data_IF_784903745406
#
_entry.id   IF_784903745406
#
_cell.length_a   1.000
_cell.length_b   1.000
_cell.length_c   1.000
_cell.angle_alpha   90.00
_cell.angle_beta   90.00
_cell.angle_gamma   90.00
#
_symmetry.space_group_name_H-M   'P 1'
#
loop_
_entity.id
_entity.type
_entity.pdbx_description
1 polymer ?
#
# COMPACT_ATOMS: atom_id res chain seq x y z
N UNK A 1 29.08 7.36 14.49
CA UNK A 1 28.90 7.77 13.32
C UNK A 1 27.50 8.60 14.40
N UNK A 2 26.84 9.58 14.03
CA UNK A 2 25.69 9.93 14.17
C UNK A 2 24.81 9.84 12.68
N UNK A 3 23.90 8.98 12.89
CA UNK A 3 22.38 8.46 11.53
C UNK A 3 21.34 9.49 11.85
N UNK A 4 20.84 10.32 11.15
CA UNK A 4 19.62 10.56 11.03
C UNK A 4 18.80 10.26 10.14
N UNK A 5 17.46 10.02 10.70
CA UNK A 5 16.54 9.24 9.94
C UNK A 5 15.38 10.10 9.99
N UNK A 6 14.75 10.72 8.90
CA UNK A 6 13.61 11.50 8.77
C UNK A 6 12.38 10.49 8.10
N UNK A 7 11.56 10.54 9.25
CA UNK A 7 10.60 9.70 9.22
C UNK A 7 10.68 8.39 9.70
N UNK A 8 9.32 8.17 11.13
CA UNK A 8 9.40 7.12 11.87
C UNK A 8 8.03 5.80 11.37
N UNK A 9 8.28 6.20 10.07
CA UNK A 9 7.30 5.20 9.05
C UNK A 9 8.13 3.99 9.25
N UNK A 10 7.38 2.31 8.50
CA UNK A 10 7.79 1.17 8.84
C UNK A 10 9.20 1.67 7.65
N UNK A 11 9.25 2.28 6.84
CA UNK A 11 10.93 2.54 6.57
C UNK A 11 11.79 3.07 7.18
N UNK A 12 11.85 3.78 7.50
CA UNK A 12 12.93 4.60 8.99
C UNK A 12 12.79 3.27 9.78
N UNK A 13 11.74 3.33 10.88
CA UNK A 13 11.72 2.53 11.79
C UNK A 13 12.97 1.01 11.40
N UNK A 14 12.29 0.43 10.58
CA UNK A 14 13.23 -0.87 9.76
C UNK A 14 14.76 -0.53 9.65
N UNK A 15 14.92 0.72 9.16
CA UNK A 15 16.48 0.87 8.91
C UNK A 15 16.92 1.28 10.07
N UNK A 16 16.35 2.11 11.09
CA UNK A 16 16.73 1.94 12.29
C UNK A 16 17.32 0.64 13.07
N UNK A 17 16.37 -0.10 13.70
CA UNK A 17 16.36 -1.47 14.05
C UNK A 17 17.14 -2.34 13.60
N UNK A 18 17.75 -2.35 12.18
CA UNK A 18 18.60 -3.02 11.38
C UNK A 18 20.16 -2.45 11.40
N UNK A 19 20.18 -1.23 11.51
CA UNK A 19 21.74 -0.22 11.89
C UNK A 19 21.62 -0.55 13.17
N UNK A 20 20.65 -0.71 13.93
CA UNK A 20 21.18 -1.27 15.23
C UNK A 20 21.78 -2.63 15.89
N UNK A 21 21.12 -3.54 14.91
CA UNK A 21 21.57 -4.85 15.12
C UNK A 21 23.34 -5.08 14.37
N UNK A 22 23.70 -3.69 13.75
CA UNK A 22 24.64 -4.06 13.10
C UNK A 22 25.90 -3.31 13.32
N UNK A 23 25.50 -1.89 14.02
CA UNK A 23 26.23 -1.18 14.80
C UNK A 23 25.70 -0.84 16.02
N UNK A 24 26.78 -0.39 16.81
CA UNK A 24 26.89 0.49 17.48
C UNK A 24 27.03 2.38 17.12
N UNK A 25 26.47 2.93 16.30
CA UNK A 25 26.38 3.88 15.73
C UNK A 25 25.07 4.94 16.72
N UNK A 26 25.35 6.29 17.00
CA UNK A 26 24.41 6.96 17.47
C UNK A 26 22.90 6.83 16.18
N UNK A 27 22.21 6.57 16.64
CA UNK A 27 20.68 6.85 15.70
C UNK A 27 19.66 7.60 16.63
N UNK A 28 19.17 8.55 15.42
CA UNK A 28 17.81 9.66 15.79
C UNK A 28 16.74 9.25 14.74
N UNK A 29 15.81 9.54 15.18
CA UNK A 29 15.11 8.82 14.07
C UNK A 29 14.09 10.61 14.41
N UNK A 30 13.54 10.82 13.62
CA UNK A 30 12.51 12.31 13.86
C UNK A 30 11.61 11.79 12.79
N UNK A 31 10.18 12.91 13.49
CA UNK A 31 9.05 12.85 13.04
C UNK A 31 8.62 13.82 13.30
N UNK A 32 7.64 14.50 12.67
CA UNK A 32 6.49 15.49 12.33
C UNK A 32 4.97 15.18 13.22
N UNK A 33 5.27 13.70 13.07
CA UNK A 33 3.46 13.18 13.11
C UNK A 33 3.11 12.66 14.33
N UNK A 34 3.97 11.81 15.07
CA UNK A 34 3.36 10.84 16.35
C UNK A 34 5.07 10.86 16.95
N UNK A 35 5.04 10.81 17.87
CA UNK A 35 6.39 10.49 19.03
C UNK A 35 6.72 8.66 18.64
N UNK A 36 5.95 7.54 18.52
CA UNK A 36 6.15 6.41 18.59
C UNK A 36 5.67 6.18 16.87
N UNK A 37 6.45 5.50 16.25
CA UNK A 37 5.95 4.48 15.19
C UNK A 37 4.80 3.78 15.80
N UNK A 38 3.64 3.70 14.29
CA UNK A 38 2.46 2.98 14.19
C UNK A 38 2.03 2.71 13.00
N UNK A 39 1.54 1.26 13.16
CA UNK A 39 0.94 0.38 11.90
C UNK A 39 -0.02 1.77 11.06
N UNK A 40 0.63 2.28 9.89
CA UNK A 40 -0.45 3.23 9.13
C UNK A 40 -1.55 2.58 8.47
N UNK A 41 -1.46 1.30 8.08
CA UNK A 41 -2.48 0.76 7.58
C UNK A 41 -3.34 0.44 8.70
N UNK A 42 -3.50 0.43 10.09
CA UNK A 42 -4.32 -0.03 10.91
C UNK A 42 -4.67 1.03 11.37
N UNK A 43 -4.68 2.41 10.89
CA UNK A 43 -5.88 3.26 11.11
C UNK A 43 -6.94 3.61 10.91
N UNK A 44 -7.55 3.20 9.62
CA UNK A 44 -9.09 2.24 9.67
C UNK A 44 -9.45 1.74 10.72
N UNK A 45 -9.15 0.68 11.96
CA UNK A 45 -9.64 0.29 12.80
C UNK A 45 -9.51 1.07 13.95
N UNK A 46 -8.62 1.98 14.03
CA UNK A 46 -8.74 2.76 15.11
C UNK A 46 -9.76 3.41 15.17
N UNK A 47 -10.08 4.40 13.68
CA UNK A 47 -11.45 4.64 14.02
C UNK A 47 -12.21 4.05 13.64
N UNK A 48 -12.35 2.77 13.23
CA UNK A 48 -13.82 1.86 13.30
C UNK A 48 -13.89 1.26 15.12
N UNK A 49 -13.38 1.72 16.22
CA UNK A 49 -13.47 1.41 17.15
C UNK A 49 -12.91 -0.30 17.43
N UNK A 50 -12.32 -0.89 16.56
CA UNK A 50 -11.83 -2.01 16.31
C UNK A 50 -10.46 -2.44 17.38
N UNK A 51 -9.62 -1.18 17.51
CA UNK A 51 -8.03 -1.38 18.27
C UNK A 51 -8.12 0.37 18.65
N UNK A 52 -6.92 0.31 19.76
CA UNK A 52 -7.42 1.73 20.26
C UNK A 52 -5.13 2.13 19.60
N UNK A 53 -5.60 3.74 19.57
CA UNK A 53 -4.18 4.02 18.93
C UNK A 53 -2.92 3.46 19.72
N UNK A 54 -2.93 3.07 21.30
CA UNK A 54 -1.75 2.11 21.56
C UNK A 54 -2.17 0.69 20.74
N UNK A 55 -2.95 -0.16 20.55
CA UNK A 55 -2.69 -1.08 20.02
C UNK A 55 -2.07 -1.41 18.59
N UNK A 56 -1.90 -0.27 17.97
CA UNK A 56 -1.56 -0.27 16.22
C UNK A 56 0.11 -0.08 16.60
N UNK A 57 0.85 0.48 17.83
CA UNK A 57 2.02 0.66 17.89
C UNK A 57 2.63 -0.80 18.23
N UNK A 58 3.58 -1.05 17.21
CA UNK A 58 4.13 -2.84 17.23
C UNK A 58 5.17 -2.40 18.68
N UNK A 59 5.76 -1.47 18.72
CA UNK A 59 6.93 -1.53 20.19
C UNK A 59 6.67 -0.28 20.76
N UNK A 60 6.25 -1.14 22.36
CA UNK A 60 6.58 -0.37 23.75
C UNK A 60 7.25 0.50 23.79
N UNK A 61 6.91 1.89 24.23
CA UNK A 61 8.07 2.97 25.11
C UNK A 61 9.23 2.42 25.21
N UNK A 62 9.48 1.35 26.44
CA UNK A 62 10.74 0.96 26.67
C UNK A 62 11.48 0.61 25.50
N UNK A 63 10.87 -0.17 24.88
CA UNK A 63 12.31 -0.53 23.42
C UNK A 63 13.03 0.59 22.81
N UNK A 64 12.58 1.68 22.68
CA UNK A 64 13.06 2.39 21.92
C UNK A 64 14.85 2.94 22.75
N UNK A 65 14.30 3.05 23.89
CA UNK A 65 15.83 3.11 25.17
C UNK A 65 16.79 1.94 25.16
N UNK A 66 15.53 0.56 25.18
CA UNK A 66 16.31 -0.81 25.10
C UNK A 66 17.35 -0.46 23.98
N UNK A 67 17.19 -0.17 22.88
CA UNK A 67 17.84 -0.20 21.72
C UNK A 67 18.48 0.92 21.46
N UNK A 68 18.90 1.96 22.27
CA UNK A 68 19.48 2.92 22.31
C UNK A 68 18.85 3.85 20.83
N UNK A 69 18.09 3.99 20.42
CA UNK A 69 17.09 4.24 19.41
C UNK A 69 16.74 5.97 19.79
N UNK A 70 16.96 7.20 19.47
CA UNK A 70 16.91 8.51 19.90
C UNK A 70 15.32 8.74 18.94
N UNK A 71 14.34 9.27 19.75
CA UNK A 71 13.46 9.69 19.24
C UNK A 71 13.47 11.36 19.25
N UNK A 72 13.24 11.86 18.36
CA UNK A 72 13.02 13.52 18.06
C UNK A 72 11.89 13.88 17.92
N UNK A 73 11.14 14.45 18.20
CA UNK A 73 9.65 14.95 17.65
C UNK A 73 9.93 16.41 17.16
N UNK A 74 9.42 16.86 15.99
CA UNK A 74 10.11 18.00 15.54
C UNK A 74 9.73 17.79 13.83
N UNK A 75 9.65 19.20 12.99
CA UNK A 75 9.31 19.36 11.65
C UNK A 75 10.78 20.08 10.88
N UNK A 76 11.70 19.31 10.52
CA UNK A 76 12.40 19.80 9.53
C UNK A 76 12.08 20.09 8.37
N UNK A 77 12.21 21.53 8.57
CA UNK A 77 12.08 22.63 7.52
C UNK A 77 13.08 22.72 6.55
N UNK A 78 14.38 22.83 6.85
CA UNK A 78 15.59 22.71 5.57
C UNK A 78 16.55 21.89 6.44
N UNK A 79 17.45 21.76 5.13
CA UNK A 79 18.92 20.50 5.28
C UNK A 79 19.70 21.14 4.52
N UNK A 80 20.61 21.44 5.17
CA UNK A 80 22.36 21.68 4.56
C UNK A 80 23.04 20.73 4.53
N UNK A 81 22.97 19.98 3.26
CA UNK A 81 23.48 19.20 3.20
C UNK A 81 25.28 19.09 2.97
N UNK A 82 25.82 20.13 2.61
CA UNK A 82 27.11 21.00 2.98
C UNK A 82 27.62 20.85 4.39
N UNK A 83 27.05 21.12 5.14
CA UNK A 83 27.17 21.39 6.44
C UNK A 83 26.67 20.44 7.62
N UNK A 84 26.04 19.14 6.92
CA UNK A 84 25.44 18.21 7.41
C UNK A 84 24.29 18.37 8.55
N UNK A 85 23.40 19.37 8.61
CA UNK A 85 22.78 19.83 9.36
C UNK A 85 21.24 20.27 8.74
N UNK A 86 20.30 19.23 10.25
CA UNK A 86 19.07 19.28 9.91
C UNK A 86 18.80 20.76 10.64
N UNK A 87 17.78 21.25 10.23
CA UNK A 87 17.33 23.00 10.81
C UNK A 87 15.42 22.32 10.77
N UNK A 88 14.82 22.58 12.25
CA UNK A 88 13.75 22.42 12.43
C UNK A 88 13.26 23.50 12.50
N UNK A 89 11.93 23.63 12.41
CA UNK A 89 11.00 24.88 12.59
C UNK A 89 10.68 25.53 13.79
N UNK A 90 10.59 24.97 15.15
CA UNK A 90 11.60 25.34 16.18
C UNK A 90 12.31 25.82 16.42
N UNK A 91 13.21 26.39 15.69
CA UNK A 91 14.87 26.44 15.63
C UNK A 91 15.73 25.47 16.03
N UNK A 92 15.50 24.76 16.58
CA UNK A 92 16.82 23.68 16.66
C UNK A 92 17.75 23.18 15.66
N UNK A 93 18.15 22.36 15.88
CA UNK A 93 19.57 22.07 14.75
C UNK A 93 20.01 20.02 15.34
N UNK A 94 20.34 19.69 14.11
CA UNK A 94 20.51 18.25 14.29
C UNK A 94 22.14 18.19 13.89
N UNK A 95 23.14 18.08 13.39
CA UNK A 95 23.78 17.16 12.86
C UNK A 95 23.58 15.83 12.55
N UNK A 96 24.19 15.54 11.37
CA UNK A 96 24.16 14.13 11.52
C UNK A 96 25.63 14.12 10.21
N UNK A 97 26.56 12.68 10.37
CA UNK A 97 27.46 11.80 9.59
C UNK A 97 26.76 11.20 8.21
N UNK A 98 25.33 10.35 8.51
CA UNK A 98 24.83 9.82 7.35
C UNK A 98 23.26 10.61 7.56
N UNK A 99 22.56 10.78 6.71
CA UNK A 99 21.32 10.58 6.51
C UNK A 99 20.40 9.59 6.02
N UNK A 100 19.18 9.35 6.13
CA UNK A 100 18.02 8.82 5.86
C UNK A 100 17.00 9.47 5.16
N UNK A 101 16.77 9.71 4.66
CA UNK A 101 15.01 10.22 4.03
C UNK A 101 14.32 9.20 4.12
N UNK A 102 13.51 9.21 4.70
CA UNK A 102 12.36 8.14 5.08
C UNK A 102 10.81 9.25 5.05
N UNK A 103 10.55 9.86 4.29
CA UNK A 103 9.43 10.87 4.22
C UNK A 103 7.94 10.72 3.83
N UNK A 104 8.30 9.41 3.43
CA UNK A 104 6.44 8.67 2.85
C UNK A 104 6.09 9.97 1.88
N UNK A 105 4.77 9.78 2.01
CA UNK A 105 4.11 10.49 0.81
C UNK A 105 2.61 11.40 1.72
N UNK A 106 2.37 12.58 0.60
CA UNK A 106 1.46 13.08 1.02
C UNK A 106 0.21 12.83 0.25
N UNK A 107 -1.34 13.29 0.37
CA UNK A 107 -2.69 13.18 -0.34
C UNK A 107 -2.30 13.63 -1.45
N UNK A 108 -2.78 13.58 -2.39
CA UNK A 108 -2.68 14.34 -3.60
C UNK A 108 -4.03 15.49 -3.63
N UNK A 109 -3.52 16.72 -3.86
CA UNK A 109 -4.24 17.89 -3.92
C UNK A 109 -4.02 18.56 -5.77
N UNK A 110 -5.19 18.64 -6.47
CA UNK A 110 -5.47 18.99 -7.78
C UNK A 110 -6.00 20.10 -7.70
N UNK A 111 -5.85 21.26 -7.04
CA UNK A 111 -6.56 22.48 -7.39
C UNK A 111 -7.70 22.60 -7.59
N UNK A 112 -8.69 21.81 -6.93
CA UNK A 112 -10.18 21.96 -6.72
C UNK A 112 -10.89 23.03 -6.05
N UNK A 113 -12.09 23.79 -6.99
CA UNK A 113 -12.30 24.67 -6.10
C UNK A 113 -12.79 24.47 -4.60
N UNK A 114 -12.46 24.93 -3.76
CA UNK A 114 -12.93 24.66 -2.53
C UNK A 114 -11.87 23.25 -1.80
N UNK A 115 -11.40 22.75 -1.95
CA UNK A 115 -10.16 22.13 -1.91
C UNK A 115 -10.01 22.06 -0.44
N UNK A 116 -9.83 23.16 0.32
CA UNK A 116 -9.09 24.16 1.71
C UNK A 116 -10.39 24.23 2.33
N UNK A 117 -11.30 23.75 2.59
CA UNK A 117 -12.75 24.17 3.29
C UNK A 117 -12.52 23.38 4.64
N UNK A 118 -13.06 23.87 5.60
CA UNK A 118 -13.55 22.74 6.85
C UNK A 118 -13.98 21.42 6.81
N UNK A 119 -14.23 20.76 6.65
CA UNK A 119 -14.65 18.82 6.57
C UNK A 119 -13.96 18.95 4.78
N UNK A 120 -12.82 19.11 4.62
CA UNK A 120 -12.35 18.57 3.37
C UNK A 120 -11.18 17.99 4.03
N UNK A 121 -10.63 16.70 3.28
CA UNK A 121 -9.24 16.06 4.06
C UNK A 121 -9.22 14.86 3.25
N UNK A 122 -7.82 14.31 2.65
CA UNK A 122 -7.42 13.42 2.61
C UNK A 122 -7.21 11.75 3.95
N UNK A 123 -7.16 10.97 3.61
CA UNK A 123 -6.64 9.85 4.88
C UNK A 123 -5.06 9.20 4.71
N UNK A 124 -4.15 10.04 4.97
CA UNK A 124 -2.76 8.84 5.08
C UNK A 124 -1.94 9.30 6.45
N UNK A 125 -2.11 10.18 7.12
CA UNK A 125 -1.49 10.45 8.22
C UNK A 125 -2.41 10.39 9.53
N UNK A 126 -1.75 10.03 10.69
CA UNK A 126 -2.42 10.10 12.09
C UNK A 126 -2.77 11.54 11.86
N UNK A 127 -2.48 12.94 11.90
CA UNK A 127 -3.31 13.92 12.10
C UNK A 127 -4.68 13.99 10.66
N UNK A 128 -4.81 13.29 10.39
CA UNK A 128 -5.57 12.54 9.15
C UNK A 128 -7.11 12.14 9.74
N UNK A 129 -6.34 11.10 10.71
CA UNK A 129 -7.45 10.29 11.25
C UNK A 129 -8.06 11.16 12.07
N UNK A 130 -7.17 11.83 13.05
CA UNK A 130 -7.69 12.91 14.09
C UNK A 130 -8.64 13.49 13.78
N UNK A 131 -8.41 14.71 12.47
CA UNK A 131 -9.08 15.00 11.77
C UNK A 131 -10.34 14.90 11.53
N UNK A 132 -10.90 13.72 11.04
CA UNK A 132 -12.06 12.59 10.23
C UNK A 132 -12.92 12.15 11.55
N UNK A 133 -11.76 12.07 12.85
CA UNK A 133 -12.63 11.97 14.19
C UNK A 133 -13.20 13.42 14.51
N UNK A 134 -13.01 13.98 14.71
CA UNK A 134 -13.21 15.61 15.10
C UNK A 134 -14.49 15.77 14.26
N UNK A 135 -14.82 15.32 12.72
CA UNK A 135 -15.97 15.67 12.23
C UNK A 135 -16.76 14.76 11.88
N UNK A 136 -17.24 13.77 12.32
CA UNK A 136 -17.80 12.64 12.75
C UNK A 136 -19.13 12.83 12.91
N UNK A 137 -18.96 13.27 14.39
CA UNK A 137 -19.83 14.11 14.89
C UNK A 137 -21.17 14.54 14.57
N UNK A 138 -22.37 14.17 14.32
CA UNK A 138 -23.75 14.92 13.55
C UNK A 138 -23.50 14.79 11.86
N UNK A 139 -22.14 13.96 11.63
CA UNK A 139 -21.96 14.13 10.02
C UNK A 139 -23.11 14.03 9.46
N UNK A 140 -24.60 14.08 8.44
CA UNK A 140 -25.61 13.37 7.48
C UNK A 140 -24.49 12.21 6.38
N UNK A 141 -23.69 12.97 5.99
CA UNK A 141 -23.12 12.08 4.68
C UNK A 141 -22.26 12.42 4.46
N UNK A 142 -21.15 12.16 4.11
CA UNK A 142 -19.60 11.89 3.36
C UNK A 142 -19.69 11.73 1.72
N UNK A 143 -18.69 12.33 0.94
CA UNK A 143 -18.44 12.10 0.09
C UNK A 143 -16.92 11.68 -0.52
N UNK A 144 -16.78 10.58 -1.02
CA UNK A 144 -14.98 10.58 -0.93
C UNK A 144 -14.66 10.02 -2.37
N UNK A 145 -13.72 11.22 -2.92
CA UNK A 145 -13.14 11.06 -4.06
C UNK A 145 -12.09 10.12 -4.81
N UNK A 146 -12.17 9.31 -5.00
CA UNK A 146 -10.94 8.60 -5.66
C UNK A 146 -11.45 7.02 -5.46
N UNK A 147 -10.77 6.01 -6.43
CA UNK A 147 -11.45 4.70 -6.40
C UNK A 147 -10.29 3.78 -6.39
N UNK A 148 -9.18 4.24 -5.14
CA UNK A 148 -7.87 3.29 -4.85
C UNK A 148 -8.70 3.23 -3.90
N UNK A 149 -7.64 1.88 -2.98
CA UNK A 149 -7.67 1.72 -1.43
C UNK A 149 -8.07 2.39 -0.73
N UNK A 150 -7.09 4.10 -0.68
CA UNK A 150 -7.70 4.20 0.50
C UNK A 150 -8.96 5.27 0.36
N UNK A 151 -9.68 5.16 -0.83
CA UNK A 151 -10.76 5.65 -1.36
C UNK A 151 -12.40 4.60 -0.40
N UNK A 152 -11.80 3.47 -0.63
CA UNK A 152 -12.89 2.42 0.16
C UNK A 152 -12.51 2.19 1.01
N UNK A 153 -11.44 2.56 1.90
CA UNK A 153 -11.14 2.02 3.42
C UNK A 153 -11.47 3.46 4.13
N UNK A 154 -11.92 4.81 3.17
CA UNK A 154 -12.53 6.04 4.11
C UNK A 154 -14.16 5.94 4.20
N UNK A 155 -14.18 5.16 2.89
CA UNK A 155 -15.60 4.75 3.12
C UNK A 155 -16.28 3.68 3.55
N UNK A 156 -15.95 2.29 3.79
CA UNK A 156 -15.80 1.75 5.05
C UNK A 156 -16.34 2.23 6.50
N UNK A 157 -14.71 3.46 6.61
CA UNK A 157 -14.91 3.56 8.21
C UNK A 157 -15.73 4.48 8.31
N UNK A 158 -16.62 5.72 7.58
CA UNK A 158 -17.90 6.19 7.74
C UNK A 158 -18.82 5.42 7.33
N UNK A 159 -18.95 4.06 6.50
CA UNK A 159 -20.00 3.10 6.71
C UNK A 159 -19.89 2.62 8.16
N UNK A 160 -18.91 2.15 8.51
CA UNK A 160 -19.15 1.63 10.08
C UNK A 160 -19.76 1.98 11.28
N UNK A 161 -19.49 3.15 10.63
CA UNK A 161 -20.38 4.87 12.06
C UNK A 161 -22.08 5.05 11.58
N UNK A 162 -22.56 4.17 10.49
CA UNK A 162 -23.63 4.40 9.71
C UNK A 162 -24.11 5.97 9.24
N UNK A 163 -22.84 6.63 9.13
CA UNK A 163 -22.49 7.94 8.00
C UNK A 163 -22.60 7.44 6.54
N UNK A 164 -24.13 8.07 5.92
CA UNK A 164 -24.25 7.35 4.77
C UNK A 164 -22.95 7.72 3.48
N UNK A 165 -22.32 7.35 2.64
CA UNK A 165 -21.30 7.18 1.76
C UNK A 165 -21.66 7.83 0.91
N UNK A 166 -21.55 8.43 -0.50
CA UNK A 166 -21.00 8.12 -2.02
C UNK A 166 -19.68 8.41 -2.28
N UNK A 167 -19.41 7.13 -2.73
CA UNK A 167 -18.21 7.31 -3.47
C UNK A 167 -17.95 7.56 -4.79
N UNK A 168 -17.28 8.43 -5.12
CA UNK A 168 -17.00 9.15 -6.38
C UNK A 168 -15.86 8.77 -7.29
N UNK A 169 -16.04 7.84 -8.39
CA UNK A 169 -14.66 7.32 -9.11
C UNK A 169 -14.43 7.76 -10.60
N UNK A 170 -14.00 8.07 -11.08
CA UNK A 170 -13.43 8.58 -12.32
C UNK A 170 -13.46 7.57 -13.71
N UNK A 171 -13.40 6.31 -13.03
CA UNK A 171 -13.09 5.19 -14.43
C UNK A 171 -14.30 4.89 -14.71
N UNK A 172 -14.52 4.01 -15.21
CA UNK A 172 -15.47 2.98 -16.02
C UNK A 172 -16.13 1.78 -14.71
N UNK A 173 -15.01 1.63 -13.68
CA UNK A 173 -15.35 0.49 -13.15
C UNK A 173 -14.65 0.84 -11.49
N UNK A 174 -14.29 0.16 -10.39
CA UNK A 174 -13.78 0.55 -9.13
C UNK A 174 -12.59 -0.32 -9.45
N UNK A 175 -11.36 0.80 -9.01
CA UNK A 175 -9.67 0.42 -9.49
C UNK A 175 -9.78 -0.54 -10.68
N UNK A 176 -9.63 0.03 -11.72
CA UNK A 176 -9.71 -0.80 -13.09
C UNK A 176 -8.54 -0.14 -13.97
N UNK A 177 -7.92 0.25 -13.31
CA UNK A 177 -6.41 0.79 -13.96
C UNK A 177 -5.35 -0.67 -13.07
N UNK A 178 -5.70 -1.37 -12.17
CA UNK A 178 -4.84 -2.14 -11.28
C UNK A 178 -5.65 -3.58 -11.47
N UNK A 179 -7.05 -3.75 -10.99
CA UNK A 179 -7.59 -5.10 -10.93
C UNK A 179 -8.29 -5.30 -12.44
N UNK A 180 -8.21 -6.77 -13.24
CA UNK A 180 -8.96 -6.72 -14.41
C UNK A 180 -10.12 -6.71 -14.09
N UNK A 181 -11.13 -6.86 -15.24
CA UNK A 181 -11.90 -6.48 -15.41
C UNK A 181 -13.61 -6.94 -14.84
N UNK A 182 -13.39 -8.28 -14.39
CA UNK A 182 -14.03 -9.18 -13.58
C UNK A 182 -14.16 -9.34 -12.48
N UNK A 183 -12.71 -8.96 -11.78
CA UNK A 183 -12.27 -8.58 -10.66
C UNK A 183 -12.50 -7.32 -9.83
N UNK A 184 -12.62 -6.52 -11.00
CA UNK A 184 -13.31 -4.90 -10.79
C UNK A 184 -14.99 -4.76 -10.52
N UNK A 185 -15.43 -5.37 -11.31
CA UNK A 185 -16.74 -5.43 -11.37
C UNK A 185 -17.43 -6.19 -10.23
N UNK A 186 -16.66 -7.41 -9.89
CA UNK A 186 -16.91 -8.11 -8.86
C UNK A 186 -17.25 -6.96 -7.24
N UNK A 187 -16.03 -6.36 -7.29
CA UNK A 187 -16.00 -5.14 -5.85
C UNK A 187 -17.14 -4.13 -6.42
N UNK A 188 -17.38 -3.80 -7.61
CA UNK A 188 -18.37 -2.79 -7.65
C UNK A 188 -19.82 -3.50 -6.85
N UNK A 189 -19.98 -4.90 -7.74
CA UNK A 189 -21.56 -5.20 -7.10
C UNK A 189 -21.29 -5.00 -5.24
N UNK A 190 -19.98 -5.99 -4.90
CA UNK A 190 -19.68 -5.83 -3.30
C UNK A 190 -20.33 -4.29 -2.14
N UNK A 191 -19.17 -3.57 -3.05
CA UNK A 191 -19.53 -1.85 -2.70
C UNK A 191 -21.35 -1.91 -2.61
N UNK A 192 -21.48 -1.53 -3.73
CA UNK A 192 -23.49 -1.47 -3.82
C UNK A 192 -23.88 -2.19 -2.96
N UNK A 193 -23.26 -3.67 -2.80
CA UNK A 193 -24.20 -4.57 -2.18
C UNK A 193 -24.15 -4.10 -0.40
N UNK A 194 -22.70 -3.17 -0.10
CA UNK A 194 -22.54 -2.76 0.90
C UNK A 194 -23.31 -1.63 1.71
N UNK A 195 -24.37 -1.07 0.79
CA UNK A 195 -24.75 -0.03 0.83
C UNK A 195 -24.26 1.48 0.87
N UNK A 196 -22.83 1.51 0.38
CA UNK A 196 -22.22 2.90 -0.06
C UNK A 196 -22.63 3.20 -1.66
N UNK A 197 -22.72 4.18 -1.90
CA UNK A 197 -23.52 4.60 -3.02
C UNK A 197 -22.41 5.16 -3.84
N UNK A 198 -22.06 4.23 -4.82
CA UNK A 198 -21.32 3.89 -5.88
C UNK A 198 -21.12 4.67 -7.08
N UNK A 199 -20.35 5.80 -7.35
CA UNK A 199 -20.89 6.15 -8.93
C UNK A 199 -19.38 6.67 -9.63
N UNK A 200 -20.02 5.36 -10.56
CA UNK A 200 -18.60 5.54 -11.72
C UNK A 200 -19.05 6.38 -12.56
N UNK A 201 -17.55 6.66 -13.54
CA UNK A 201 -17.57 7.54 -14.45
C UNK A 201 -17.92 9.35 -13.53
N UNK A 202 -17.52 9.17 -12.70
CA UNK A 202 -18.20 10.78 -12.01
C UNK A 202 -16.93 11.52 -11.29
N UNK A 203 -16.63 12.77 -11.65
CA UNK A 203 -15.21 13.23 -11.43
C UNK A 203 -16.17 14.52 -10.43
N UNK A 204 -14.96 14.83 -9.55
CA UNK A 204 -15.37 16.05 -8.61
C UNK A 204 -14.90 17.30 -9.19
N UNK A 205 -15.82 18.39 -9.47
CA UNK A 205 -15.69 19.56 -10.45
C UNK A 205 -15.31 20.56 -8.78
N UNK A 206 -16.22 20.40 -8.32
CA UNK A 206 -15.59 21.66 -7.08
C UNK A 206 -16.51 20.94 -5.80
N UNK A 207 -16.00 21.60 -4.44
CA UNK A 207 -16.70 21.76 -2.93
C UNK A 207 -17.54 22.81 -2.72
N UNK A 208 -18.48 22.91 -2.43
CA UNK A 208 -19.24 24.09 -2.12
C UNK A 208 -19.28 24.45 -0.77
N UNK A 209 -18.65 25.95 -0.60
CA UNK A 209 -18.89 26.53 0.65
C UNK A 209 -20.48 26.60 1.35
N UNK A 210 -20.32 26.84 2.60
CA UNK A 210 -21.97 27.05 3.25
C UNK A 210 -21.93 28.81 4.07
N UNK A 211 -20.81 29.05 3.35
CA UNK A 211 -20.41 30.55 3.41
C UNK A 211 -20.08 30.80 4.53
N UNK A 212 -19.31 29.92 5.60
CA UNK A 212 -18.84 30.39 6.63
C UNK A 212 -17.30 29.26 6.35
N UNK A 213 -16.97 28.46 5.35
CA UNK A 213 -15.83 28.50 5.09
C UNK A 213 -15.64 26.64 5.52
N UNK A 214 -17.02 26.07 5.26
CA UNK A 214 -17.01 25.04 5.73
C UNK A 214 -17.64 24.22 4.52
N UNK A 215 -17.32 23.07 4.17
CA UNK A 215 -17.80 22.28 2.92
C UNK A 215 -19.54 21.39 3.44
N UNK A 216 -20.34 22.19 2.63
CA UNK A 216 -22.07 22.12 2.73
C UNK A 216 -22.54 21.05 1.19
N UNK A 217 -21.42 20.41 0.32
CA UNK A 217 -21.76 19.64 -0.99
C UNK A 217 -20.66 19.89 -1.80
N UNK A 218 -21.00 18.85 -2.56
CA UNK A 218 -19.95 18.49 -4.45
C UNK A 218 -20.85 19.01 -5.22
N UNK A 219 -19.98 19.62 -6.25
CA UNK A 219 -20.99 19.56 -7.41
C UNK A 219 -20.05 18.59 -8.59
N UNK A 220 -20.58 17.99 -9.48
CA UNK A 220 -20.27 17.13 -10.50
C UNK A 220 -19.90 17.73 -11.67
N UNK A 221 -19.06 17.39 -12.84
CA UNK A 221 -19.07 17.83 -13.97
C UNK A 221 -20.55 18.12 -14.84
N UNK A 222 -21.64 17.40 -14.59
CA UNK A 222 -22.73 17.05 -15.15
C UNK A 222 -23.22 18.13 -14.59
N UNK A 223 -23.49 19.06 -13.30
CA UNK A 223 -23.62 19.62 -12.46
C UNK A 223 -24.92 19.13 -11.61
N UNK A 224 -25.08 18.02 -11.32
CA UNK A 224 -25.17 17.20 -9.98
C UNK A 224 -24.89 18.22 -8.77
N UNK A 225 -25.48 18.42 -8.04
CA UNK A 225 -25.15 18.74 -6.58
C UNK A 225 -25.46 18.00 -5.02
N UNK A 226 -24.37 17.02 -4.80
CA UNK A 226 -24.86 16.05 -3.43
C UNK A 226 -23.93 16.85 -2.11
N UNK A 227 -25.06 16.96 -1.71
CA UNK A 227 -25.35 17.31 -0.21
C UNK A 227 -24.08 16.52 0.52
N UNK A 228 -23.30 17.37 1.14
CA UNK A 228 -22.41 16.50 2.36
C UNK A 228 -21.81 17.25 3.20
N UNK A 229 -21.69 17.09 4.43
CA UNK A 229 -20.30 17.98 4.99
C UNK A 229 -19.23 17.46 5.65
N UNK A 230 -18.99 16.39 4.71
CA UNK A 230 -17.62 15.75 4.81
C UNK A 230 -16.92 15.53 3.26
N UNK A 231 -15.83 15.54 2.75
CA UNK A 231 -14.98 15.26 1.35
C UNK A 231 -13.72 14.44 1.59
N UNK A 232 -13.95 13.50 1.30
CA UNK A 232 -12.62 12.75 1.37
C UNK A 232 -12.11 12.78 0.30
N UNK A 233 -10.69 13.28 -0.14
CA UNK A 233 -9.99 13.69 -0.95
C UNK A 233 -8.65 12.24 -1.08
N UNK A 234 -9.15 11.22 -1.88
CA UNK A 234 -8.44 10.17 -2.04
C UNK A 234 -7.50 9.72 -3.15
N UNK A 235 -7.66 10.66 -4.17
CA UNK A 235 -7.25 10.77 -5.53
C UNK A 235 -5.91 10.48 -5.73
N UNK A 236 -5.41 9.30 -4.71
CA UNK A 236 -3.75 9.11 -4.84
C UNK A 236 -3.01 9.52 -3.91
N UNK A 237 -1.35 9.57 -3.90
CA UNK A 237 -0.54 9.99 -2.88
C UNK A 237 0.78 10.28 -3.65
N UNK A 238 1.49 11.23 -3.57
CA UNK A 238 2.70 11.96 -4.04
C UNK A 238 4.10 11.72 -3.04
N UNK A 239 5.19 11.44 -3.65
CA UNK A 239 6.17 11.36 -2.43
C UNK A 239 6.35 12.86 -1.63
N UNK A 240 6.51 12.57 -0.84
CA UNK A 240 6.97 14.00 0.43
C UNK A 240 8.33 14.57 -0.12
N UNK A 241 8.57 14.98 -0.79
CA UNK A 241 9.67 15.55 -1.29
C UNK A 241 9.63 16.64 -1.72
N UNK A 242 8.63 17.81 -1.15
CA UNK A 242 8.44 19.03 -1.56
C UNK A 242 9.05 20.40 -1.15
N UNK A 243 9.51 19.73 0.53
CA UNK A 243 11.15 20.83 1.29
C UNK A 243 12.25 20.65 0.39
N UNK A 244 12.30 19.62 -0.40
CA UNK A 244 13.94 19.52 -0.88
C UNK A 244 13.91 20.42 -2.39
N UNK A 245 12.42 20.34 -2.96
CA UNK A 245 13.10 21.35 -3.95
C UNK A 245 13.31 22.96 -3.66
N UNK A 246 14.75 22.64 -5.16
CA UNK A 246 16.02 23.74 -4.47
C UNK A 246 16.81 23.35 -4.12
N UNK A 247 17.08 21.98 -3.65
CA UNK A 247 18.30 22.10 -2.73
C UNK A 247 19.34 20.89 -4.20
N UNK A 248 20.58 20.56 -4.26
CA UNK A 248 21.17 19.57 -4.95
C UNK A 248 20.88 18.92 -5.14
N UNK A 249 19.83 18.14 -4.70
CA UNK A 249 19.37 16.92 -4.14
C UNK A 249 18.67 16.12 -5.92
N UNK A 250 18.96 15.27 -6.48
CA UNK A 250 18.31 14.96 -8.05
C UNK A 250 17.10 14.20 -7.37
N UNK A 251 15.78 15.03 -8.30
CA UNK A 251 14.53 14.83 -7.73
C UNK A 251 13.84 14.59 -9.17
N UNK A 252 13.34 12.83 -9.53
CA UNK A 252 11.59 13.14 -10.51
C UNK A 252 10.50 13.52 -9.56
N UNK A 253 9.70 12.43 -9.66
CA UNK A 253 8.88 12.29 -8.89
C UNK A 253 8.64 12.02 -7.77
N UNK A 254 9.77 11.06 -6.93
CA UNK A 254 10.59 11.21 -5.81
C UNK A 254 11.82 11.03 -5.84
N UNK A 255 12.64 10.93 -4.84
CA UNK A 255 14.29 10.85 -4.58
C UNK A 255 14.84 9.97 -5.30
N UNK A 256 15.83 10.57 -6.28
CA UNK A 256 16.20 9.56 -6.96
C UNK A 256 17.42 8.75 -6.61
N UNK A 257 17.41 7.47 -6.68
CA UNK A 257 18.59 6.20 -5.71
C UNK A 257 18.99 5.71 -7.09
N UNK A 258 19.91 5.36 -6.43
CA UNK A 258 20.51 3.89 -6.91
C UNK A 258 19.73 2.42 -6.56
N UNK A 259 20.49 1.13 -7.08
CA UNK A 259 20.44 -0.10 -6.11
C UNK A 259 20.79 -0.41 -5.07
N UNK A 260 21.54 0.43 -4.05
CA UNK A 260 22.18 1.03 -3.14
C UNK A 260 21.58 1.90 -2.17
N UNK A 261 20.06 2.09 -3.05
CA UNK A 261 19.21 3.01 -2.21
C UNK A 261 20.14 4.50 -1.81
N UNK A 262 21.38 4.75 -2.44
CA UNK A 262 21.86 6.19 -2.72
C UNK A 262 21.47 6.98 -3.17
N UNK A 263 21.53 8.39 -2.79
CA UNK A 263 21.34 9.64 -3.52
C UNK A 263 22.57 9.90 -4.24
N UNK A 264 22.66 11.18 -5.33
CA UNK A 264 23.51 11.80 -5.66
C UNK A 264 24.32 12.56 -5.04
N UNK A 265 23.98 12.88 -3.46
CA UNK A 265 24.92 13.90 -2.45
C UNK A 265 25.31 12.21 -1.79
N UNK A 266 26.85 12.66 -1.39
CA UNK A 266 27.64 11.75 -0.46
C UNK A 266 26.54 11.28 1.09
N UNK A 267 26.89 10.23 1.39
CA UNK A 267 26.17 9.93 3.09
C UNK A 267 24.55 10.56 2.75
N UNK A 268 23.86 10.70 1.63
CA UNK A 268 22.14 10.96 1.45
C UNK A 268 21.93 9.56 1.09
N UNK A 269 20.88 8.58 1.66
CA UNK A 269 20.02 8.00 1.28
C UNK A 269 18.30 8.33 0.89
N UNK A 270 17.89 7.42 0.27
CA UNK A 270 16.52 7.63 0.34
C UNK A 270 15.70 6.19 0.59
N UNK A 271 14.42 5.70 0.85
CA UNK A 271 13.49 5.01 1.38
C UNK A 271 12.39 4.89 1.41
N UNK A 272 11.22 3.86 1.07
CA UNK A 272 9.84 3.88 0.96
C UNK A 272 9.32 4.46 0.08
N UNK A 273 8.22 5.07 0.33
CA UNK A 273 7.51 5.95 -0.88
C UNK A 273 7.98 7.12 -1.16
N UNK A 274 9.06 7.98 -0.92
CA UNK A 274 9.67 9.10 -1.49
C UNK A 274 10.60 8.64 -2.16
N UNK A 275 11.31 7.31 -2.29
CA UNK A 275 12.33 7.11 -3.22
C UNK A 275 11.81 6.56 -4.17
N UNK A 276 12.56 6.89 -5.21
CA UNK A 276 12.47 6.43 -6.77
C UNK A 276 13.50 5.75 -7.24
N UNK A 277 13.74 4.73 -7.76
CA UNK A 277 14.99 3.97 -8.39
C UNK A 277 14.86 4.47 -10.05
N UNK A 278 16.20 4.42 -10.10
CA UNK A 278 16.90 5.33 -11.51
C UNK A 278 16.61 3.49 -12.32
N UNK A 279 16.96 2.65 -12.23
CA UNK A 279 16.65 1.90 -12.68
C UNK A 279 16.01 0.46 -12.06
N UNK A 280 14.51 0.63 -11.88
CA UNK A 280 14.06 -0.67 -11.29
C UNK A 280 13.84 -1.56 -11.87
N UNK A 281 13.87 -2.88 -11.32
CA UNK A 281 13.67 -3.92 -12.17
C UNK A 281 12.89 -4.04 -13.22
N UNK A 282 12.61 -5.05 -14.58
CA UNK A 282 11.76 -4.97 -15.41
C UNK A 282 10.25 -5.48 -14.73
N UNK A 283 9.65 -5.14 -15.35
CA UNK A 283 8.04 -5.41 -14.67
C UNK A 283 7.49 -4.21 -13.63
N UNK A 284 8.37 -3.86 -12.84
CA UNK A 284 8.42 -3.60 -11.30
C UNK A 284 8.09 -1.77 -11.82
N UNK A 285 7.36 -1.13 -10.94
CA UNK A 285 7.82 0.41 -10.86
C UNK A 285 8.37 1.28 -10.11
N UNK A 286 8.96 2.39 -10.57
CA UNK A 286 10.39 3.00 -10.09
C UNK A 286 10.08 4.03 -9.06
N UNK A 287 8.58 4.22 -8.33
CA UNK A 287 8.08 4.13 -6.88
C UNK A 287 7.29 3.24 -6.81
N UNK A 288 7.33 2.79 -5.46
CA UNK A 288 7.10 1.58 -4.95
C UNK A 288 6.05 2.10 -3.45
N UNK A 289 5.08 3.08 -3.25
CA UNK A 289 4.18 3.29 -2.29
C UNK A 289 3.55 2.25 -1.64
N UNK A 290 4.26 1.09 -1.15
CA UNK A 290 3.68 -0.16 -0.35
C UNK A 290 4.46 -0.59 1.04
N UNK A 291 3.90 -0.78 2.13
CA UNK A 291 4.59 -1.11 3.06
C UNK A 291 5.29 -2.77 2.97
N UNK A 292 5.63 -3.30 2.54
CA UNK A 292 6.49 -4.41 2.42
C UNK A 292 7.74 -4.07 1.53
N UNK A 293 7.58 -3.51 0.25
CA UNK A 293 8.82 -2.52 -0.49
C UNK A 293 9.41 -1.44 0.66
N UNK A 294 8.90 -0.49 1.97
CA UNK A 294 9.04 0.32 2.27
C UNK A 294 9.85 -0.16 3.18
N UNK A 295 9.73 -1.49 3.85
CA UNK A 295 10.51 -2.55 4.97
C UNK A 295 11.66 -3.26 4.43
N UNK A 296 11.53 -3.31 3.17
CA UNK A 296 12.48 -4.26 2.48
C UNK A 296 13.35 -3.19 1.94
N UNK A 297 13.06 -2.07 1.75
CA UNK A 297 14.39 -0.98 1.73
C UNK A 297 15.11 0.03 2.77
N UNK A 298 14.12 -0.24 3.87
CA UNK A 298 14.81 -0.35 5.73
C UNK A 298 16.26 -0.72 5.82
N UNK A 299 15.60 -2.36 5.47
CA UNK A 299 16.83 -3.19 5.77
C UNK A 299 18.30 -3.11 4.98
N UNK A 300 17.50 -2.95 3.78
CA UNK A 300 18.97 -3.15 2.90
C UNK A 300 19.41 -2.08 2.83
N UNK A 301 18.76 -0.32 3.05
CA UNK A 301 19.93 0.95 3.20
C UNK A 301 20.68 0.40 4.85
N UNK A 302 20.00 -0.39 5.63
CA UNK A 302 21.08 -0.37 7.03
C UNK A 302 22.49 -1.44 6.65
N UNK A 303 22.23 -1.97 5.47
CA UNK A 303 23.22 -3.04 5.61
C UNK A 303 24.27 -2.16 4.23
N UNK A 304 23.97 -1.54 3.55
CA UNK A 304 24.75 -0.46 2.94
C UNK A 304 25.50 0.97 3.58
N UNK A 305 24.78 1.43 4.65
CA UNK A 305 25.27 2.05 5.51
C UNK A 305 26.13 1.98 6.53
N UNK A 306 25.85 0.45 6.68
CA UNK A 306 27.25 -0.69 7.59
C UNK A 306 28.49 -0.73 6.78
N UNK A 307 28.66 -0.35 5.29
CA UNK A 307 29.26 -1.10 4.36
C UNK A 307 29.70 -2.22 3.63
N UNK A 308 28.09 -3.17 4.40
CA UNK A 308 27.63 -4.19 3.10
C UNK A 308 27.24 -3.78 1.57
N UNK A 309 27.69 -3.76 0.45
CA UNK A 309 26.86 -3.28 -0.59
C UNK A 309 26.44 -4.50 -1.68
N UNK A 310 24.79 -4.31 -0.66
CA UNK A 310 23.59 -4.92 -0.93
C UNK A 310 22.52 -3.96 -2.14
N UNK A 311 22.64 -4.82 -2.76
CA UNK A 311 21.53 -4.12 -4.14
C UNK A 311 20.12 -4.43 -3.48
N UNK A 312 19.41 -3.52 -3.80
CA UNK A 312 17.68 -3.90 -3.52
C UNK A 312 17.20 -4.58 -4.59
N UNK A 313 16.44 -5.71 -4.38
CA UNK A 313 15.86 -6.47 -4.82
C UNK A 313 14.92 -6.80 -4.04
N UNK A 314 13.22 -5.91 -4.88
CA UNK A 314 12.43 -6.80 -4.09
C UNK A 314 11.54 -7.88 -4.17
N UNK A 315 12.49 -8.75 -5.37
CA UNK A 315 11.68 -9.86 -5.91
C UNK A 315 10.44 -10.09 -6.37
N UNK A 316 9.50 -10.99 -6.15
CA UNK A 316 8.40 -11.03 -6.83
C UNK A 316 7.31 -10.09 -6.61
N UNK A 317 6.53 -9.62 -7.56
CA UNK A 317 5.90 -8.35 -7.15
C UNK A 317 4.82 -9.06 -6.06
N UNK A 318 4.22 -8.48 -4.92
CA UNK A 318 3.07 -8.97 -3.68
C UNK A 318 2.64 -8.19 -3.73
N UNK A 319 1.17 -8.01 -3.06
CA UNK A 319 0.49 -7.26 -2.22
C UNK A 319 -0.76 -7.70 -1.66
N UNK A 320 -1.26 -6.84 -0.84
CA UNK A 320 -2.61 -7.29 0.13
C UNK A 320 -3.34 -6.28 0.10
N UNK A 321 -4.79 -6.54 0.33
CA UNK A 321 -5.56 -5.18 0.88
C UNK A 321 -6.62 -6.06 1.25
N UNK A 322 -7.97 -5.08 1.65
CA UNK A 322 -9.00 -4.94 1.91
C UNK A 322 -10.11 -4.49 1.05
N UNK A 323 -11.06 -4.82 0.60
CA UNK A 323 -12.46 -3.72 -0.36
C UNK A 323 -13.74 -4.72 0.87
N UNK A 324 -13.91 -3.72 1.56
CA UNK A 324 -14.90 -3.74 2.67
C UNK A 324 -14.65 -5.49 3.42
N UNK A 325 -15.19 -6.34 2.93
CA UNK A 325 -14.99 -7.88 3.83
C UNK A 325 -14.11 -8.84 2.81
N UNK A 326 -13.90 -8.46 1.54
CA UNK A 326 -13.38 -8.96 0.61
C UNK A 326 -11.71 -8.84 0.69
N UNK A 327 -11.20 -9.87 1.10
CA UNK A 327 -9.24 -9.77 1.18
C UNK A 327 -8.94 -10.05 -0.16
N UNK A 328 -7.98 -9.42 -0.30
CA UNK A 328 -7.30 -9.27 -1.34
C UNK A 328 -5.78 -9.52 -1.44
N UNK A 329 -5.63 -10.69 -2.19
CA UNK A 329 -3.81 -11.47 -2.17
C UNK A 329 -3.97 -10.72 -3.84
N UNK A 330 -2.27 -10.69 -4.03
CA UNK A 330 -2.05 -10.68 -5.41
C UNK A 330 0.09 -11.00 -5.01
N UNK A 331 0.45 -12.24 -6.80
CA UNK A 331 1.24 -12.30 -6.42
C UNK A 331 1.66 -12.15 -8.07
N UNK A 332 3.11 -11.75 -8.26
CA UNK A 332 3.21 -11.64 -9.45
C UNK A 332 3.33 -11.29 -10.34
N UNK A 333 2.48 -11.09 -12.00
CA UNK A 333 2.27 -10.25 -12.33
C UNK A 333 0.64 -10.62 -13.16
N UNK A 334 -0.15 -9.78 -12.61
CA UNK A 334 -1.62 -9.58 -13.02
C UNK A 334 -2.15 -8.17 -13.71
N UNK A 335 -1.68 -7.51 -14.52
CA UNK A 335 -2.10 -6.25 -14.84
C UNK A 335 -4.15 -6.22 -15.13
N UNK A 336 -4.22 -5.13 -14.95
CA UNK A 336 -5.46 -4.40 -15.06
C UNK A 336 -6.09 -4.78 -16.26
N UNK A 337 -5.22 -5.07 -17.71
CA UNK A 337 -4.78 -5.01 -19.26
C UNK A 337 -4.34 -6.31 -19.33
N UNK A 338 -4.95 -7.79 -19.52
CA UNK A 338 -3.84 -8.50 -20.36
C UNK A 338 -3.45 -8.09 -21.28
N UNK A 339 -1.86 -8.55 -21.48
CA UNK A 339 -1.03 -7.91 -22.69
C UNK A 339 -1.08 -9.46 -23.43
N UNK A 340 -0.51 -9.06 -24.54
CA UNK A 340 -0.99 -10.33 -26.06
C UNK A 340 -0.08 -11.28 -25.23
N UNK A 341 0.96 -11.45 -24.53
CA UNK A 341 1.97 -12.86 -24.09
C UNK A 341 0.96 -13.67 -23.20
N UNK A 342 0.16 -12.97 -22.44
CA UNK A 342 -0.60 -13.76 -21.41
C UNK A 342 -1.93 -14.48 -21.98
N UNK A 343 -1.47 -15.42 -20.95
CA UNK A 343 -3.02 -15.75 -21.02
C UNK A 343 -3.92 -15.74 -19.29
N UNK A 344 -4.88 -16.23 -19.52
CA UNK A 344 -5.53 -16.31 -17.98
C UNK A 344 -6.67 -17.68 -17.95
N UNK A 345 -6.67 -18.11 -16.66
CA UNK A 345 -7.54 -18.93 -15.84
C UNK A 345 -8.46 -17.91 -14.83
N UNK A 346 -9.42 -17.88 -15.00
CA UNK A 346 -10.08 -17.03 -14.05
C UNK A 346 -11.08 -17.84 -13.30
N UNK A 347 -11.58 -18.28 -12.34
CA UNK A 347 -12.97 -17.97 -11.80
C UNK A 347 -13.39 -17.58 -10.73
N UNK A 348 -14.85 -17.48 -10.37
CA UNK A 348 -15.62 -17.02 -9.48
C UNK A 348 -16.92 -17.51 -8.60
N UNK A 349 -16.74 -17.63 -7.89
CA UNK A 349 -17.80 -18.39 -7.10
C UNK A 349 -19.16 -17.72 -7.16
N UNK A 350 -20.25 -18.70 -7.04
CA UNK A 350 -21.57 -17.96 -7.20
C UNK A 350 -21.77 -16.94 -6.11
N UNK A 351 -21.14 -17.03 -5.14
CA UNK A 351 -21.53 -15.90 -4.09
C UNK A 351 -21.27 -14.44 -4.42
N UNK A 352 -20.38 -14.07 -5.37
CA UNK A 352 -19.69 -13.10 -5.81
C UNK A 352 -18.76 -12.54 -4.96
N UNK A 353 -18.05 -13.27 -4.16
CA UNK A 353 -17.54 -12.93 -2.58
C UNK A 353 -15.75 -13.72 -2.92
N UNK A 354 -16.00 -14.27 -4.08
CA UNK A 354 -14.77 -15.20 -3.70
C UNK A 354 -14.45 -15.29 -5.37
N UNK A 355 -12.99 -14.74 -5.78
CA UNK A 355 -12.49 -15.20 -6.67
C UNK A 355 -10.61 -15.86 -7.17
N UNK A 356 -10.43 -16.49 -7.85
CA UNK A 356 -8.57 -16.97 -8.30
C UNK A 356 -8.53 -16.54 -9.63
N UNK A 357 -7.54 -15.74 -9.96
CA UNK A 357 -7.12 -15.11 -11.28
C UNK A 357 -5.59 -16.04 -11.60
N UNK A 358 -5.29 -16.91 -12.67
CA UNK A 358 -3.79 -17.37 -12.80
C UNK A 358 -4.12 -17.12 -13.86
N UNK A 359 -2.89 -16.32 -14.15
CA UNK A 359 -2.27 -15.29 -15.61
C UNK A 359 -0.75 -16.57 -15.65
N UNK A 360 -0.83 -17.04 -16.90
CA UNK A 360 0.71 -17.39 -17.65
C UNK A 360 0.79 -17.01 -18.49
N UNK A 361 1.94 -17.73 -19.23
CA UNK A 361 2.35 -17.21 -20.31
C UNK A 361 2.43 -18.09 -21.31
N UNK A 362 1.24 -17.24 -22.66
CA UNK A 362 0.32 -17.97 -23.67
C UNK A 362 1.15 -18.58 -24.46
N UNK A 363 2.81 -18.63 -24.80
CA UNK A 363 3.68 -19.67 -25.53
C UNK A 363 4.16 -21.13 -24.67
N UNK A 364 4.63 -20.54 -23.51
CA UNK A 364 5.60 -21.75 -22.67
C UNK A 364 4.73 -21.83 -21.35
N UNK A 365 3.57 -21.70 -21.53
CA UNK A 365 2.50 -22.30 -20.47
C UNK A 365 2.85 -22.54 -18.76
N UNK A 366 3.68 -21.30 -18.35
CA UNK A 366 4.47 -21.24 -17.33
C UNK A 366 3.45 -20.19 -16.60
N UNK A 367 3.44 -20.46 -15.04
CA UNK A 367 2.50 -19.38 -14.42
C UNK A 367 3.41 -17.96 -14.11
N UNK A 368 2.54 -16.69 -14.18
CA UNK A 368 3.31 -15.14 -14.32
C UNK A 368 2.63 -14.76 -12.86
N UNK A 369 1.54 -15.01 -12.76
CA UNK A 369 1.11 -14.25 -11.35
C UNK A 369 -0.64 -15.23 -11.05
N UNK A 370 -0.86 -14.50 -9.53
CA UNK A 370 -2.05 -14.98 -9.03
C UNK A 370 -2.62 -13.80 -8.73
N UNK A 371 -4.24 -13.51 -8.63
CA UNK A 371 -5.20 -12.87 -8.20
C UNK A 371 -6.07 -13.25 -7.50
N UNK A 372 -6.58 -13.03 -5.82
CA UNK A 372 -6.86 -13.65 -5.29
C UNK A 372 -8.33 -12.81 -4.68
N UNK A 373 -9.35 -13.11 -4.59
CA UNK A 373 -10.89 -12.38 -4.29
C UNK A 373 -11.23 -13.12 -3.11
N UNK A 374 -11.06 -12.86 -1.80
CA UNK A 374 -11.59 -14.13 -0.50
C UNK A 374 -10.80 -14.34 -0.55
N UNK A 375 -9.93 -15.38 -0.67
CA UNK A 375 -9.27 -16.59 -0.72
C UNK A 375 -7.72 -16.53 -0.55
N UNK A 376 -6.81 -16.70 0.25
CA UNK A 376 -5.78 -16.75 0.59
C UNK A 376 -5.08 -17.94 0.61
N UNK A 377 -4.01 -18.25 -0.40
CA UNK A 377 -2.94 -18.92 -0.59
C UNK A 377 -1.78 -18.74 -0.11
N UNK A 378 -1.16 -19.23 0.28
CA UNK A 378 0.03 -19.46 0.57
C UNK A 378 1.49 -18.63 -0.46
N UNK A 379 1.91 -17.15 0.17
CA UNK A 379 3.49 -16.47 -0.27
C UNK A 379 4.24 -17.20 -0.90
N UNK A 380 4.14 -18.13 -0.27
CA UNK A 380 6.03 -18.90 -0.34
C UNK A 380 5.60 -19.87 -1.54
N UNK A 381 4.44 -20.66 -1.55
CA UNK A 381 3.58 -21.45 -2.53
C UNK A 381 4.23 -20.78 -4.20
N UNK A 382 2.86 -19.68 -3.93
CA UNK A 382 3.03 -18.91 -5.00
C UNK A 382 4.36 -18.30 -5.65
N UNK A 383 5.07 -17.59 -4.69
CA UNK A 383 6.53 -16.87 -5.33
C UNK A 383 6.81 -17.97 -5.50
N UNK A 384 7.22 -19.30 -5.14
CA UNK A 384 7.98 -20.29 -5.91
C UNK A 384 8.02 -20.68 -7.31
N UNK A 385 6.34 -21.06 -6.95
CA UNK A 385 6.01 -20.87 -8.80
C UNK A 385 5.81 -20.23 -10.02
N UNK A 386 6.09 -19.32 -9.85
CA UNK A 386 6.79 -18.29 -10.60
C UNK A 386 7.82 -17.60 -10.06
N UNK A 387 8.75 -17.91 -9.78
CA UNK A 387 10.45 -17.79 -9.88
C UNK A 387 10.76 -19.17 -10.82
N UNK A 388 10.13 -20.00 -10.11
CA UNK A 388 10.86 -21.38 -11.01
C UNK A 388 9.64 -21.56 -12.43
N UNK A 389 9.03 -20.93 -12.41
CA UNK A 389 8.44 -20.72 -14.16
C UNK A 389 7.74 -22.18 -14.09
N UNK A 390 7.02 -22.52 -13.28
CA UNK A 390 6.37 -24.16 -12.94
C UNK A 390 5.03 -23.85 -14.03
N UNK A 391 5.38 -24.97 -14.80
CA UNK A 391 3.90 -25.03 -15.79
C UNK A 391 2.39 -24.66 -15.21
N UNK A 392 1.26 -24.52 -15.75
CA UNK A 392 0.09 -23.68 -15.19
C UNK A 392 -0.79 -25.05 -15.19
N UNK A 393 -0.61 -26.34 -15.55
CA UNK A 393 -0.71 -27.90 -15.59
C UNK A 393 -0.15 -28.50 -14.30
N UNK A 394 1.17 -28.38 -13.81
CA UNK A 394 1.48 -28.76 -12.29
C UNK A 394 0.83 -27.92 -11.32
N UNK A 395 0.93 -26.53 -11.45
CA UNK A 395 0.76 -25.93 -10.59
C UNK A 395 -1.14 -26.24 -10.12
N UNK A 396 -2.37 -26.44 -11.05
CA UNK A 396 -3.38 -26.64 -11.03
C UNK A 396 -3.57 -28.08 -10.42
N UNK A 397 -2.65 -28.95 -10.57
CA UNK A 397 -2.52 -30.85 -10.41
C UNK A 397 -1.60 -29.96 -8.44
N UNK A 398 -0.87 -29.28 -8.39
CA UNK A 398 -0.51 -29.12 -6.69
C UNK A 398 -1.47 -28.16 -6.36
N UNK A 399 -2.33 -27.33 -6.38
CA UNK A 399 -2.70 -26.36 -6.35
C UNK A 399 -3.88 -26.43 -5.01
N UNK A 400 -3.76 -27.40 -4.00
CA UNK A 400 -3.94 -27.53 -2.68
C UNK A 400 -2.70 -26.83 -1.79
N UNK A 401 -1.25 -27.08 -2.23
CA UNK A 401 -0.12 -26.78 -1.17
C UNK A 401 -0.85 -25.18 -1.41
N UNK A 402 -0.76 -24.05 -1.98
CA UNK A 402 -0.96 -23.28 -2.05
C UNK A 402 -2.21 -22.70 -0.74
N UNK A 403 -3.28 -23.24 -0.53
CA UNK A 403 -3.80 -23.20 0.50
C UNK A 403 -3.38 -22.96 1.66
N UNK A 404 -4.18 -21.92 2.31
CA UNK A 404 -3.19 -21.34 4.09
C UNK A 404 -3.57 -22.00 4.28
N UNK A 405 -5.12 -22.26 5.02
CA UNK A 405 -5.21 -22.98 6.39
C UNK A 405 -6.47 -24.20 6.05
N UNK A 406 -6.31 -25.49 5.59
CA UNK A 406 -7.05 -26.09 4.56
C UNK A 406 -8.14 -26.94 5.97
N UNK A 407 -8.17 -26.46 7.19
CA UNK A 407 -9.06 -26.97 7.91
C UNK A 407 -10.23 -25.56 8.75
N UNK A 408 -9.71 -24.39 8.18
CA UNK A 408 -10.56 -23.19 8.82
C UNK A 408 -11.22 -22.41 7.01
N UNK A 409 -10.49 -22.37 6.08
CA UNK A 409 -11.09 -22.21 4.87
C UNK A 409 -11.64 -23.31 3.76
N UNK A 410 -12.65 -23.07 3.27
CA UNK A 410 -12.99 -23.59 1.98
C UNK A 410 -12.35 -23.95 1.25
N UNK A 411 -12.42 -25.37 0.20
CA UNK A 411 -11.60 -25.54 -0.67
C UNK A 411 -11.91 -25.10 -2.32
N UNK A 412 -11.28 -24.93 -3.09
CA UNK A 412 -11.95 -24.05 -4.35
C UNK A 412 -11.03 -24.91 -5.31
N UNK A 413 -9.85 -25.40 -5.05
CA UNK A 413 -9.06 -25.98 -6.33
C UNK A 413 -9.22 -26.73 -7.08
N UNK A 414 -10.53 -27.80 -6.98
CA UNK A 414 -11.29 -28.19 -7.56
C UNK A 414 -11.88 -28.06 -9.03
N UNK A 415 -12.80 -27.04 -8.45
CA UNK A 415 -13.47 -25.62 -9.50
C UNK A 415 -12.47 -25.66 -10.54
N UNK A 416 -11.18 -24.84 -10.09
CA UNK A 416 -10.04 -24.75 -10.96
C UNK A 416 -9.74 -25.67 -12.27
N UNK A 417 -9.82 -26.43 -11.36
CA UNK A 417 -8.75 -27.55 -12.47
C UNK A 417 -10.16 -27.99 -12.65
N UNK A 418 -11.23 -27.94 -12.82
CA UNK A 418 -12.53 -28.39 -13.37
C UNK A 418 -13.16 -27.61 -15.13
N UNK A 419 -12.86 -26.27 -14.61
CA UNK A 419 -12.62 -25.00 -15.34
C UNK A 419 -11.46 -24.77 -16.45
N UNK A 420 -10.98 -25.31 -16.22
CA UNK A 420 -9.38 -25.40 -16.84
C UNK A 420 -10.01 -26.78 -17.87
N UNK A 421 -10.35 -27.48 -17.32
CA UNK A 421 -10.49 -29.27 -18.48
C UNK A 421 -11.41 -28.37 -19.31
N UNK A 422 -12.60 -27.93 -18.65
CA UNK A 422 -13.77 -27.65 -19.97
C UNK A 422 -13.01 -26.94 -21.05
N UNK A 423 -12.38 -25.73 -20.93
CA UNK A 423 -11.89 -24.69 -21.46
C UNK A 423 -10.48 -25.90 -22.45
N UNK A 424 -10.19 -26.66 -22.21
CA UNK A 424 -8.48 -26.51 -22.87
C UNK A 424 -9.28 -28.38 -23.69
N UNK A 425 -9.60 -28.97 -22.97
CA UNK A 425 -10.74 -30.76 -23.31
C UNK A 425 -9.10 -31.24 -22.26
N UNK A 426 -8.55 -31.41 -21.21
CA UNK A 426 -8.08 -31.64 -20.60
C UNK A 426 -8.34 -32.69 -19.50
N UNK A 427 -7.87 -33.70 -18.84
CA UNK A 427 -8.25 -34.12 -17.62
C UNK A 427 -7.76 -34.24 -16.70
N UNK A 428 -6.92 -32.82 -16.52
CA UNK A 428 -6.12 -32.84 -15.31
C UNK A 428 -6.72 -33.44 -13.86
N UNK A 429 -6.13 -34.27 -12.68
CA UNK A 429 -6.78 -34.47 -11.57
C UNK A 429 -5.99 -33.60 -10.63
N UNK A 430 -6.37 -33.17 -9.59
CA UNK A 430 -6.27 -32.60 -8.54
C UNK A 430 -5.43 -33.63 -7.65
N UNK A 431 -3.99 -33.24 -7.35
CA UNK A 431 -3.28 -34.27 -6.43
C UNK A 431 -3.51 -34.28 -4.81
N UNK A 432 -3.85 -35.66 -4.07
CA UNK A 432 -4.41 -35.20 -2.82
C UNK A 432 -3.31 -34.95 -2.08
N UNK A 433 -3.87 -33.77 -0.83
CA UNK A 433 -2.90 -33.86 0.21
C UNK A 433 -2.29 -35.08 0.90
N UNK A 434 -0.96 -34.63 1.19
CA UNK A 434 -0.63 -36.01 2.35
C UNK A 434 0.35 -34.99 3.09
N UNK A 435 -0.29 -34.71 3.82
CA UNK A 435 0.52 -33.51 5.58
C UNK A 435 0.87 -32.96 4.82
N UNK A 436 1.21 -31.60 6.35
CA UNK A 436 2.33 -30.53 6.33
C UNK A 436 3.72 -30.68 5.82
N UNK A 437 3.83 -31.92 5.07
CA UNK A 437 5.47 -33.02 5.31
C UNK A 437 5.64 -32.27 4.19
N UNK A 438 4.48 -32.59 3.44
CA UNK A 438 4.79 -32.53 2.17
C UNK A 438 4.77 -30.81 1.65
N UNK A 439 4.08 -29.87 1.93
CA UNK A 439 4.35 -28.57 1.93
C UNK A 439 5.88 -27.99 2.03
N UNK A 440 6.50 -28.41 3.42
CA UNK A 440 7.46 -27.96 3.76
C UNK A 440 8.61 -29.04 2.83
N UNK A 441 8.45 -30.19 2.32
CA UNK A 441 9.54 -30.55 1.35
C UNK A 441 9.47 -29.71 0.08
N UNK A 442 7.97 -29.48 -0.03
CA UNK A 442 8.16 -28.82 -1.14
C UNK A 442 8.93 -26.67 -1.21
N UNK A 443 9.01 -26.62 -0.06
CA UNK A 443 9.68 -25.47 0.32
C UNK A 443 11.04 -25.18 0.24
N UNK A 444 12.00 -26.52 0.78
CA UNK A 444 13.14 -26.74 0.66
C UNK A 444 13.83 -27.26 -0.30
N UNK A 445 13.14 -27.49 -0.88
CA UNK A 445 13.47 -28.35 -2.63
C UNK A 445 13.69 -26.82 -3.59
#
# INVERSE_FOLDING_TARGET
MHIAIIGNGVSGVTAARFLRKLSDHEITIISSETDYFFSRTALMYVYMGHMRPVDIQPYQPWFWKKNRLQLKRGHVERIDFTAKQLHFQDGDELAYDRLVLATGSVSNRFGWPGQDLEGVRGLYSYPDLEYMEAHSEGLEHAVIVGGGLIGIEMAEMFHSRHIPVTLLVREKSYWNNVLPDEESEMINRHIRKSGIDLRLETELKEIVDDGHGRACAVITPTGERIACGYVGLTAGVSPNVGFLKGTDLELGRGILVDEHLRTNLPDVYAIGDCAQLRNPRPGRRNIEAIWYTGRMMGEVVAYNICGKAVPYDPGTWFNSAKFVDIEYQVYGEVPGTLPDDLATLYWEHADGEKAVRINYDKALGHVRGFNLMGIRYRHEVCEKWIEQKTPLTEVLQNLGLANFDPEFYDEYEADLVRIYNQQTGSNLVLKSRRGVGRVLAFLRG
#
